data_IF_223767290845
#
_entry.id   IF_223767290845
#
_cell.length_a   1.000
_cell.length_b   1.000
_cell.length_c   1.000
_cell.angle_alpha   90.00
_cell.angle_beta   90.00
_cell.angle_gamma   90.00
#
_symmetry.space_group_name_H-M   'P 1'
#
loop_
_entity.id
_entity.type
_entity.pdbx_description
1 polymer ?
#
# COMPACT_ATOMS: atom_id res chain seq x y z
N UNK A 1 10.50 11.02 -6.51
CA UNK A 1 10.47 12.38 -6.27
C UNK A 1 8.89 12.20 -5.13
N UNK A 2 8.98 13.77 -4.32
CA UNK A 2 8.11 14.33 -3.97
C UNK A 2 7.08 14.58 -4.42
N UNK A 3 6.17 14.37 -4.55
CA UNK A 3 4.78 14.52 -5.32
C UNK A 3 4.30 16.25 -4.69
N UNK A 4 4.34 16.50 -3.33
CA UNK A 4 4.51 17.75 -2.72
C UNK A 4 5.01 18.81 -3.60
N UNK A 5 6.12 18.74 -4.21
CA UNK A 5 7.01 19.57 -4.58
C UNK A 5 5.98 19.52 -5.97
N UNK A 6 5.42 19.68 -6.77
CA UNK A 6 4.97 19.46 -8.04
C UNK A 6 3.26 19.70 -7.87
N UNK A 7 2.60 19.47 -6.97
CA UNK A 7 1.09 19.31 -6.76
C UNK A 7 0.57 19.65 -5.19
N UNK A 8 -0.23 20.11 -4.97
CA UNK A 8 -0.91 20.28 -3.55
C UNK A 8 -1.37 18.36 -3.17
N UNK A 9 -0.74 17.99 -2.05
CA UNK A 9 -1.21 16.72 -1.63
C UNK A 9 -1.79 16.88 -0.59
N UNK A 10 -3.15 16.14 0.08
CA UNK A 10 -3.61 16.16 1.41
C UNK A 10 -2.73 16.13 2.64
N UNK A 11 -2.95 17.15 3.37
CA UNK A 11 -1.88 17.45 4.81
C UNK A 11 -1.63 15.80 5.79
N UNK A 12 -3.03 15.32 5.67
CA UNK A 12 -2.22 13.65 6.36
C UNK A 12 -1.87 12.59 4.98
N UNK A 13 -1.22 13.15 3.94
CA UNK A 13 -0.61 12.27 2.79
C UNK A 13 0.69 12.67 2.86
N UNK A 14 1.65 12.04 2.56
CA UNK A 14 2.93 12.38 1.78
C UNK A 14 3.12 10.81 0.35
N UNK A 15 3.35 11.71 -0.34
CA UNK A 15 3.29 10.88 -1.53
C UNK A 15 4.84 10.78 -2.34
N UNK A 16 5.64 9.36 -3.15
CA UNK A 16 7.01 9.51 -3.79
C UNK A 16 6.20 8.71 -4.93
N UNK A 17 6.46 9.33 -6.18
CA UNK A 17 6.71 8.87 -7.58
C UNK A 17 8.08 8.64 -7.94
N UNK A 18 8.03 7.59 -8.48
CA UNK A 18 9.27 7.23 -9.38
C UNK A 18 9.56 7.94 -10.45
N UNK A 19 10.58 8.36 -10.67
CA UNK A 19 11.01 9.78 -11.91
C UNK A 19 11.55 8.84 -13.43
N UNK A 20 11.69 7.51 -13.32
CA UNK A 20 11.89 7.08 -14.20
C UNK A 20 11.05 5.63 -14.40
N UNK A 21 9.48 5.87 -13.98
CA UNK A 21 9.05 4.57 -13.91
C UNK A 21 7.45 5.32 -13.27
N UNK A 22 6.69 3.81 -13.18
CA UNK A 22 5.10 4.58 -12.93
C UNK A 22 4.93 3.93 -10.99
N UNK A 23 5.77 3.43 -10.53
CA UNK A 23 5.63 3.18 -9.23
C UNK A 23 5.62 4.00 -8.41
N UNK A 24 4.67 4.00 -7.24
CA UNK A 24 3.96 5.21 -6.23
C UNK A 24 4.12 4.58 -5.31
N UNK A 25 4.71 5.22 -4.02
CA UNK A 25 4.61 4.95 -2.55
C UNK A 25 3.64 6.51 -1.92
N UNK A 26 2.96 6.02 -1.25
CA UNK A 26 1.88 7.23 -0.23
C UNK A 26 1.98 6.22 0.94
N UNK A 27 2.27 7.71 1.66
CA UNK A 27 2.22 7.52 3.26
C UNK A 27 0.70 8.04 3.43
N UNK A 28 -0.55 7.56 4.16
CA UNK A 28 -1.35 8.13 4.45
C UNK A 28 -1.96 8.15 5.84
N UNK A 29 -2.60 9.03 6.81
CA UNK A 29 -2.29 8.92 8.46
C UNK A 29 -3.95 9.13 8.83
N UNK A 30 -4.64 8.08 8.69
CA UNK A 30 -6.00 7.89 9.04
C UNK A 30 -6.53 7.63 10.54
N UNK A 31 -7.90 8.02 10.37
CA UNK A 31 -8.87 7.35 11.57
C UNK A 31 -8.53 6.14 11.97
N UNK A 32 -8.28 5.50 13.10
CA UNK A 32 -8.68 4.07 13.67
C UNK A 32 -9.69 3.53 13.12
N UNK A 33 -9.84 2.63 12.17
CA UNK A 33 -10.95 1.25 11.85
C UNK A 33 -11.06 0.55 12.81
N UNK A 34 -12.38 0.39 13.56
CA UNK A 34 -13.04 -0.51 14.40
C UNK A 34 -12.72 0.12 15.70
N UNK A 35 -12.94 -1.26 16.56
CA UNK A 35 -12.91 -0.71 18.14
C UNK A 35 -11.81 -1.18 18.82
N UNK A 36 -11.05 -0.26 19.50
CA UNK A 36 -10.05 -1.31 20.72
C UNK A 36 -9.90 -2.44 20.75
N UNK A 37 -8.47 -2.36 21.05
CA UNK A 37 -7.88 -4.10 20.89
C UNK A 37 -7.23 -4.31 19.97
N UNK A 38 -6.24 -5.39 19.31
CA UNK A 38 -5.77 -6.07 18.21
C UNK A 38 -6.01 -7.57 18.73
N UNK A 39 -6.10 -8.09 17.36
CA UNK A 39 -6.64 -9.48 16.95
C UNK A 39 -6.72 -9.50 15.45
N UNK A 40 -6.59 -11.31 15.06
CA UNK A 40 -6.39 -11.31 14.07
C UNK A 40 -8.16 -10.81 13.13
N UNK A 41 -9.00 -10.75 13.90
CA UNK A 41 -10.44 -10.77 13.80
C UNK A 41 -10.31 -8.91 12.89
N UNK A 42 -10.10 -8.20 14.02
CA UNK A 42 -10.30 -6.83 14.12
C UNK A 42 -9.23 -6.11 13.37
N UNK A 43 -7.99 -6.72 13.08
CA UNK A 43 -7.10 -6.27 12.31
C UNK A 43 -7.14 -6.57 10.61
N UNK A 44 -7.62 -7.68 10.39
CA UNK A 44 -8.12 -7.88 9.19
C UNK A 44 -9.30 -7.43 8.76
N UNK A 45 -9.96 -7.23 9.69
CA UNK A 45 -11.34 -6.38 8.94
C UNK A 45 -10.98 -4.88 9.29
N UNK A 46 -10.17 -4.24 9.76
CA UNK A 46 -9.44 -2.71 9.60
C UNK A 46 -8.95 -3.20 7.91
N UNK A 47 -8.12 -4.03 7.82
CA UNK A 47 -6.86 -3.93 6.55
C UNK A 47 -8.10 -4.09 5.40
N UNK A 48 -9.46 -5.06 5.59
CA UNK A 48 -10.18 -5.27 4.23
C UNK A 48 -11.06 -3.87 4.22
N UNK A 49 -11.42 -3.25 4.92
CA UNK A 49 -12.00 -1.64 4.98
C UNK A 49 -11.21 -0.77 3.94
N UNK A 50 -9.80 -1.10 4.82
CA UNK A 50 -8.60 0.45 4.29
C UNK A 50 -8.94 -0.14 2.65
N UNK A 51 -8.69 -1.68 2.40
CA UNK A 51 -8.72 -1.61 1.38
C UNK A 51 -10.08 -1.22 -0.07
N UNK A 52 -10.88 -1.41 0.72
CA UNK A 52 -12.08 -1.12 0.32
C UNK A 52 -12.43 0.44 -0.07
N UNK A 53 -11.74 0.94 0.94
CA UNK A 53 -11.98 2.90 0.98
C UNK A 53 -11.00 3.23 -0.08
N UNK A 54 -9.57 2.39 -0.25
CA UNK A 54 -8.51 2.99 -1.33
C UNK A 54 -9.11 2.70 -2.72
N UNK A 55 -10.09 1.71 -3.03
CA UNK A 55 -10.50 1.20 -4.62
C UNK A 55 -11.65 1.37 -4.48
N UNK A 56 -12.18 1.87 -3.76
CA UNK A 56 -13.68 2.27 -4.27
C UNK A 56 -14.84 1.37 -4.75
N UNK A 57 -15.39 2.10 -6.08
CA UNK A 57 -16.14 0.52 -6.53
C UNK A 57 -15.08 0.06 -7.76
N UNK A 58 -14.17 -0.37 -7.40
CA UNK A 58 -13.56 -0.81 -8.31
C UNK A 58 -12.86 -2.14 -7.71
N UNK A 59 -13.67 -2.24 -6.26
CA UNK A 59 -13.23 -3.63 -5.12
C UNK A 59 -13.15 -5.15 -6.21
N UNK A 60 -14.38 -5.16 -6.85
CA UNK A 60 -14.83 -6.84 -7.92
C UNK A 60 -13.39 -6.36 -8.77
N UNK A 61 -12.92 -5.62 -9.07
CA UNK A 61 -11.27 -6.17 -9.58
C UNK A 61 -10.19 -6.22 -9.25
N UNK A 62 -10.17 -6.30 -8.04
CA UNK A 62 -9.23 -6.54 -6.84
C UNK A 62 -8.97 -7.89 -6.42
N UNK A 63 -7.57 -8.70 -6.18
CA UNK A 63 -7.42 -9.57 -6.45
C UNK A 63 -6.45 -9.83 -5.06
N UNK A 64 -6.41 -10.60 -3.73
CA UNK A 64 -5.58 -10.49 -3.05
C UNK A 64 -5.06 -11.18 -2.53
N UNK A 65 -3.98 -11.88 -2.79
CA UNK A 65 -2.79 -13.14 -3.11
C UNK A 65 -2.11 -13.34 -2.12
N UNK A 66 -1.72 -12.07 -0.95
CA UNK A 66 -0.94 -12.62 0.49
C UNK A 66 -1.33 -11.63 1.50
N UNK A 67 -1.34 -12.09 2.66
CA UNK A 67 -1.74 -11.39 3.23
C UNK A 67 -0.94 -12.20 4.71
N UNK A 68 -0.10 -10.65 5.05
CA UNK A 68 1.34 -11.15 6.54
C UNK A 68 1.08 -10.59 7.37
N UNK A 69 1.35 -10.82 8.88
CA UNK A 69 2.01 -9.83 9.68
C UNK A 69 2.98 -9.33 9.61
N UNK A 70 3.46 -8.04 9.68
CA UNK A 70 4.93 -7.66 9.77
C UNK A 70 5.17 -6.60 11.11
N UNK A 71 6.77 -6.76 10.90
CA UNK A 71 7.50 -6.08 12.07
C UNK A 71 8.10 -5.17 11.74
N UNK A 72 7.96 -3.54 12.48
CA UNK A 72 8.82 -2.47 11.97
C UNK A 72 9.77 -2.27 13.18
N UNK A 73 10.98 -1.98 12.70
CA UNK A 73 12.45 -2.19 13.32
C UNK A 73 12.32 -1.31 14.53
N UNK A 74 12.04 -0.24 14.83
CA UNK A 74 12.00 0.99 15.24
C UNK A 74 11.00 1.44 15.76
N UNK A 75 9.68 0.52 16.51
CA UNK A 75 8.42 0.51 16.94
C UNK A 75 8.47 -0.24 17.96
N UNK A 76 7.64 0.09 19.15
CA UNK A 76 7.62 -1.05 20.08
C UNK A 76 7.38 -2.31 19.77
N UNK A 77 8.16 -3.52 20.10
CA UNK A 77 7.85 -4.84 19.24
C UNK A 77 6.10 -4.90 20.06
N UNK A 78 5.29 -5.59 19.35
CA UNK A 78 4.24 -5.67 18.84
C UNK A 78 3.22 -4.71 19.09
N UNK A 79 3.76 -3.89 18.33
CA UNK A 79 2.57 -2.70 17.28
C UNK A 79 1.83 -3.73 16.39
N UNK A 80 0.79 -3.65 16.14
CA UNK A 80 0.15 -4.65 15.47
C UNK A 80 0.70 -3.65 14.11
N UNK A 81 0.94 -4.53 12.65
CA UNK A 81 1.03 -4.29 11.47
C UNK A 81 0.76 -5.59 10.85
N UNK A 82 0.80 -4.76 9.72
CA UNK A 82 -0.43 -6.31 8.51
C UNK A 82 0.75 -5.92 7.01
N UNK A 83 0.70 -6.29 6.30
CA UNK A 83 0.68 -6.03 4.92
C UNK A 83 -0.27 -7.41 3.86
N UNK A 84 -0.67 -6.51 2.66
CA UNK A 84 -1.14 -7.71 1.84
C UNK A 84 -0.36 -7.11 0.54
N UNK A 85 -0.67 -8.13 -0.36
CA UNK A 85 -0.46 -8.03 -1.69
C UNK A 85 -1.46 -7.81 -2.20
N UNK A 86 -2.10 -7.56 -3.32
CA UNK A 86 -3.14 -7.14 -4.69
C UNK A 86 -2.63 -6.80 -5.82
N UNK A 87 -4.00 -7.40 -6.46
CA UNK A 87 -3.85 -6.94 -8.06
C UNK A 87 -5.16 -6.11 -8.39
N UNK A 88 -5.02 -4.83 -8.50
CA UNK A 88 -6.12 -4.46 -9.28
C UNK A 88 -6.45 -4.22 -11.23
N UNK A 89 -7.54 -4.64 -11.53
CA UNK A 89 -6.93 -4.95 -13.38
C UNK A 89 -8.36 -3.26 -13.31
N UNK A 90 -7.36 -2.95 -13.99
CA UNK A 90 -8.27 -1.84 -14.76
C UNK A 90 -10.12 -2.19 -15.20
N UNK A 91 -11.09 -1.71 -14.88
CA UNK A 91 -12.29 -2.01 -16.11
C UNK A 91 -12.10 -1.49 -17.08
N UNK A 92 -12.13 -2.43 -18.24
CA UNK A 92 -11.69 -1.81 -19.99
C UNK A 92 -12.77 -1.33 -20.15
N UNK A 93 -12.55 0.04 -20.29
CA UNK A 93 -13.51 0.46 -20.92
C UNK A 93 -12.85 1.30 -22.60
N UNK A 94 -13.51 0.52 -23.36
CA UNK A 94 -12.91 0.48 -24.83
C UNK A 94 -12.46 1.92 -25.25
N UNK A 95 -12.21 2.90 -24.67
CA UNK A 95 -11.63 4.41 -25.31
C UNK A 95 -10.45 4.35 -26.02
N UNK A 96 -10.51 4.56 -27.21
CA UNK A 96 -9.25 3.95 -28.48
C UNK A 96 -7.73 4.35 -27.98
N UNK A 97 -7.45 4.81 -27.06
CA UNK A 97 -5.88 5.14 -26.97
C UNK A 97 -5.04 4.61 -26.12
N UNK A 98 -5.23 3.71 -25.60
CA UNK A 98 -4.69 2.42 -24.40
C UNK A 98 -3.37 2.09 -24.04
N UNK A 99 -2.59 2.64 -24.87
CA UNK A 99 -1.28 1.76 -25.40
C UNK A 99 -0.02 2.16 -24.44
N UNK A 100 -0.55 2.90 -23.23
CA UNK A 100 -0.25 3.46 -22.21
C UNK A 100 -0.82 3.36 -20.48
N UNK A 101 -2.14 2.71 -20.34
CA UNK A 101 -2.79 2.06 -19.59
C UNK A 101 -1.78 0.58 -18.84
N UNK A 102 -2.00 0.61 -17.94
CA UNK A 102 -1.43 -0.94 -17.22
C UNK A 102 -2.36 -1.98 -17.42
N UNK A 103 -1.52 -2.87 -17.39
CA UNK A 103 -2.91 -4.40 -17.31
C UNK A 103 -3.50 -4.57 -16.61
N UNK A 104 -2.44 -4.20 -15.31
CA UNK A 104 -2.63 -4.54 -13.91
C UNK A 104 -1.89 -3.82 -13.03
N UNK A 105 -1.98 -3.10 -11.71
CA UNK A 105 -1.60 -2.78 -10.48
C UNK A 105 -1.51 -3.86 -9.65
N UNK A 106 -0.02 -3.81 -9.44
CA UNK A 106 0.18 -4.86 -8.01
C UNK A 106 0.45 -3.21 -7.05
N UNK A 107 -0.46 -4.18 -6.05
CA UNK A 107 -0.83 -2.74 -4.53
C UNK A 107 -0.25 -3.55 -3.26
N UNK A 108 1.09 -2.92 -2.82
CA UNK A 108 1.24 -3.71 -1.55
C UNK A 108 0.60 -2.52 -0.40
N UNK A 109 0.00 -2.79 0.10
CA UNK A 109 -0.70 -2.50 1.40
C UNK A 109 -0.11 -3.07 2.46
N UNK A 110 0.68 -2.26 3.76
CA UNK A 110 1.37 -1.94 4.69
C UNK A 110 -0.01 -1.16 5.71
N UNK A 111 -0.44 -1.81 6.53
CA UNK A 111 -1.57 -1.39 7.63
C UNK A 111 -0.33 -0.95 8.64
N UNK A 112 0.14 -0.18 9.34
CA UNK A 112 0.28 -0.02 10.82
C UNK A 112 -1.07 0.79 12.10
N UNK A 113 -1.14 0.03 13.12
CA UNK A 113 -2.29 0.55 13.90
C UNK A 113 -1.11 1.05 14.86
N UNK A 114 -1.55 2.38 15.72
CA UNK A 114 -1.68 3.27 16.61
C UNK A 114 -2.60 3.27 17.31
N UNK A 115 -2.83 2.02 18.23
CA UNK A 115 -3.88 2.10 19.63
C UNK A 115 -3.87 2.90 20.24
N UNK A 116 -3.20 3.59 20.44
CA UNK A 116 -2.59 4.62 21.60
C UNK A 116 -2.88 6.12 21.07
N UNK A 117 -2.89 6.38 20.04
CA UNK A 117 -3.52 6.97 19.16
C UNK A 117 -4.39 7.54 18.51
N UNK A 118 -5.14 6.48 18.21
CA UNK A 118 -6.65 6.29 17.96
C UNK A 118 -6.20 6.45 15.79
N UNK A 119 -4.93 6.08 15.56
CA UNK A 119 -4.56 6.19 14.38
C UNK A 119 -4.15 5.16 13.39
N UNK A 120 -4.45 4.84 12.25
CA UNK A 120 -4.03 3.97 11.37
C UNK A 120 -3.45 4.70 10.22
N UNK A 121 -1.83 3.99 10.06
CA UNK A 121 -1.10 4.08 8.96
C UNK A 121 -1.15 3.76 7.89
N UNK A 122 -1.38 3.96 6.45
CA UNK A 122 -1.17 3.23 5.36
C UNK A 122 -0.29 3.48 4.59
N UNK A 123 0.62 2.30 4.29
CA UNK A 123 1.78 2.40 3.39
C UNK A 123 1.56 1.62 2.24
N UNK A 124 1.50 2.40 1.00
CA UNK A 124 0.71 2.02 -0.40
C UNK A 124 1.83 1.90 -1.39
N UNK A 125 2.34 0.89 -1.83
CA UNK A 125 3.40 0.74 -3.12
C UNK A 125 2.14 0.69 -3.96
N UNK A 126 2.54 0.94 -5.35
CA UNK A 126 1.58 0.68 -6.53
C UNK A 126 2.57 0.86 -7.78
N UNK A 127 2.59 -0.62 -7.57
CA UNK A 127 3.14 -0.69 -9.43
C UNK A 127 2.31 -1.34 -10.33
N UNK A 128 2.45 -0.06 -10.81
CA UNK A 128 1.83 -0.66 -12.45
C UNK A 128 2.36 -1.51 -13.44
N UNK A 129 1.96 -2.34 -13.77
CA UNK A 129 2.89 -3.31 -14.88
C UNK A 129 1.75 -2.80 -16.33
N UNK A 130 2.36 -2.16 -17.45
CA UNK A 130 1.98 -2.25 -18.61
C UNK A 130 2.44 -2.94 -19.52
N UNK A 131 2.00 -3.02 -20.93
CA UNK A 131 2.13 -4.01 -21.81
C UNK A 131 3.48 -3.91 -22.54
N UNK A 132 4.54 -4.89 -22.61
CA UNK A 132 5.81 -4.37 -23.30
C UNK A 132 6.65 -4.09 -22.29
N UNK A 133 6.29 -3.23 -21.22
CA UNK A 133 7.36 -2.89 -19.91
C UNK A 133 7.53 -3.61 -19.20
N UNK A 134 7.16 -5.10 -18.90
CA UNK A 134 7.26 -5.96 -17.90
C UNK A 134 7.18 -7.15 -18.39
N UNK A 135 7.84 -8.46 -18.20
CA UNK A 135 8.25 -9.55 -18.69
C UNK A 135 7.16 -10.27 -18.07
N UNK A 136 5.90 -10.77 -18.86
CA UNK A 136 4.80 -11.42 -18.96
C UNK A 136 4.90 -12.50 -17.78
N UNK A 137 6.11 -13.33 -18.69
CA UNK A 137 6.51 -14.88 -17.91
C UNK A 137 7.20 -14.58 -16.50
N UNK A 138 7.62 -13.58 -16.31
CA UNK A 138 8.36 -13.44 -15.04
C UNK A 138 7.32 -13.57 -13.55
N UNK A 139 5.89 -12.91 -14.08
CA UNK A 139 4.88 -12.94 -13.31
C UNK A 139 3.58 -14.01 -13.27
N UNK A 140 3.28 -14.34 -12.16
CA UNK A 140 2.46 -15.61 -11.92
C UNK A 140 2.80 -15.65 -10.58
N UNK A 141 1.51 -14.92 -9.95
CA UNK A 141 1.37 -14.43 -8.32
C UNK A 141 0.57 -15.65 -7.83
N UNK A 142 -0.37 -16.89 -8.42
CA UNK A 142 -0.54 -17.82 -8.04
C UNK A 142 0.45 -18.95 -8.08
N UNK A 143 1.42 -18.73 -8.77
CA UNK A 143 2.76 -19.16 -8.24
C UNK A 143 3.96 -18.84 -7.41
N UNK A 144 3.23 -18.05 -7.45
CA UNK A 144 4.40 -16.81 -6.14
C UNK A 144 5.64 -16.28 -6.75
N UNK A 145 5.44 -16.36 -8.77
CA UNK A 145 6.35 -15.40 -9.30
C UNK A 145 6.08 -14.35 -9.57
N UNK A 146 7.10 -13.70 -8.52
CA UNK A 146 6.62 -11.99 -8.61
C UNK A 146 6.75 -11.26 -9.57
N UNK A 147 8.08 -11.76 -10.63
CA UNK A 147 8.54 -10.81 -11.18
C UNK A 147 9.65 -9.63 -10.66
N UNK A 148 10.26 -8.66 -11.67
CA UNK A 148 11.31 -7.71 -10.90
C UNK A 148 10.87 -6.69 -9.94
N UNK A 149 9.60 -6.42 -11.28
CA UNK A 149 9.09 -4.90 -10.37
C UNK A 149 8.11 -4.83 -9.10
N UNK A 150 7.65 -5.93 -8.88
CA UNK A 150 6.74 -6.43 -7.66
C UNK A 150 7.98 -6.91 -6.41
N UNK A 151 9.13 -7.64 -6.56
CA UNK A 151 9.97 -8.13 -6.20
C UNK A 151 10.52 -7.27 -5.62
N UNK A 152 10.97 -5.74 -6.73
CA UNK A 152 11.69 -4.22 -6.27
C UNK A 152 10.58 -3.36 -5.12
N UNK A 153 9.61 -3.85 -5.32
CA UNK A 153 8.21 -2.95 -4.32
C UNK A 153 7.96 -4.06 -3.27
N UNK A 154 8.33 -5.27 -2.82
CA UNK A 154 8.69 -5.98 -1.68
C UNK A 154 9.93 -5.53 -0.77
N UNK A 155 11.13 -5.21 -1.80
CA UNK A 155 12.11 -4.54 -0.79
C UNK A 155 12.21 -3.24 -0.37
N UNK A 156 11.76 -2.27 -1.26
CA UNK A 156 11.27 -0.79 -0.79
C UNK A 156 10.42 -1.02 0.87
N UNK A 157 9.47 -2.21 0.66
CA UNK A 157 8.03 -2.15 2.20
C UNK A 157 9.72 -2.91 3.07
N UNK A 158 10.49 -3.53 2.81
CA UNK A 158 11.30 -3.85 3.87
C UNK A 158 12.40 -2.71 4.43
N UNK A 159 12.76 -2.00 3.67
CA UNK A 159 13.19 -0.80 3.69
C UNK A 159 12.36 0.34 4.69
N UNK A 160 11.32 0.32 4.00
CA UNK A 160 10.60 1.23 5.05
C UNK A 160 10.09 0.95 6.64
N UNK A 161 9.81 -0.56 6.45
CA UNK A 161 9.69 -1.34 8.03
C UNK A 161 10.57 -1.58 8.99
N UNK A 162 12.47 -1.35 8.49
CA UNK A 162 13.27 -0.99 9.09
C UNK A 162 13.64 0.52 9.01
N UNK A 163 13.24 1.08 8.84
CA UNK A 163 13.87 2.67 8.83
C UNK A 163 12.46 3.67 9.43
N UNK A 164 11.63 3.40 9.09
CA UNK A 164 10.51 4.02 9.98
C UNK A 164 10.37 4.08 11.50
N UNK A 165 10.06 5.17 11.83
CA UNK A 165 10.24 5.49 12.94
C UNK A 165 9.50 7.23 13.51
N UNK A 166 8.47 7.10 14.15
CA UNK A 166 7.74 7.86 14.72
C UNK A 166 9.06 8.74 15.70
N UNK A 167 8.95 10.38 15.25
CA UNK A 167 9.95 11.58 15.55
C UNK A 167 9.26 12.24 17.01
N UNK A 168 7.92 12.60 16.23
CA UNK A 168 7.20 13.29 17.12
C UNK A 168 5.66 12.90 17.47
N UNK A 169 5.21 12.53 18.75
CA UNK A 169 4.26 11.92 19.39
C UNK A 169 2.89 12.63 19.06
N UNK A 170 3.61 14.42 19.11
CA UNK A 170 2.15 15.59 19.04
C UNK A 170 1.36 15.31 17.75
N UNK A 171 2.05 14.87 16.58
CA UNK A 171 1.40 14.48 15.24
C UNK A 171 0.34 14.27 15.33
N UNK A 172 -0.05 13.16 16.60
CA UNK A 172 -1.47 12.69 16.56
C UNK A 172 -2.52 13.82 17.30
N UNK A 173 -2.18 14.75 17.63
CA UNK A 173 -3.24 15.38 18.78
C UNK A 173 -2.35 14.98 20.17
N UNK A 174 -2.49 15.73 21.15
CA UNK A 174 -2.21 15.48 22.63
C UNK A 174 -3.10 14.41 23.07
N UNK A 175 -2.81 13.62 23.78
CA UNK A 175 -3.70 12.49 24.76
C UNK A 175 -4.17 13.56 25.88
#
# INVERSE_FOLDING_TARGET
>A
MRCSKLRQVPDNQEVWIDQDGFTSIIFDITERVGGSGSGPEVDGRAMTTHLEDMVGSDIDTVKIWNTAETEFSNLEPGTPAYTLISTQTPRVNQSRDSTSAPDFTAIILTLLRLEKAKTDILITINVPHIKGEYDEAEVDLELGRQGKLIGAAVEYSATIWSTFKIKDWGLFGEA
#
